data_IF_250106179238
#
_entry.id   IF_250106179238
#
_cell.length_a   1.000
_cell.length_b   1.000
_cell.length_c   1.000
_cell.angle_alpha   90.00
_cell.angle_beta   90.00
_cell.angle_gamma   90.00
#
_symmetry.space_group_name_H-M   'P 1'
#
loop_
_entity.id
_entity.type
_entity.pdbx_description
1 polymer ?
#
# COMPACT_ATOMS: atom_id res chain seq x y z
N UNK A 1 10.35 -3.97 14.25
CA UNK A 1 10.67 -3.30 12.46
C UNK A 1 9.41 -4.46 12.05
N UNK A 2 9.02 -3.37 11.19
CA UNK A 2 8.02 -4.33 10.36
C UNK A 2 8.70 -5.23 9.16
N UNK A 3 8.41 -6.26 9.28
CA UNK A 3 8.47 -6.96 7.69
C UNK A 3 7.95 -6.76 6.49
N UNK A 4 8.99 -6.22 5.53
CA UNK A 4 7.73 -5.64 4.40
C UNK A 4 7.73 -6.75 3.22
N UNK A 5 7.38 -8.36 4.04
CA UNK A 5 7.66 -9.48 3.44
C UNK A 5 6.98 -9.44 1.71
N UNK A 6 5.31 -8.94 1.58
CA UNK A 6 4.58 -8.66 0.59
C UNK A 6 5.79 -7.72 -0.46
N UNK A 7 6.72 -7.05 0.01
CA UNK A 7 7.76 -6.66 -1.04
C UNK A 7 8.90 -7.05 -1.28
N UNK A 8 9.12 -8.41 -0.94
CA UNK A 8 10.83 -9.18 -0.37
C UNK A 8 11.04 -9.16 -1.71
N UNK A 9 10.24 -9.66 -2.99
CA UNK A 9 11.00 -9.80 -4.22
C UNK A 9 11.01 -8.57 -4.85
N UNK A 10 11.00 -7.02 -4.46
CA UNK A 10 11.85 -6.08 -4.77
C UNK A 10 12.91 -5.77 -4.26
N UNK A 11 13.90 -4.66 -4.69
CA UNK A 11 14.83 -4.68 -4.27
C UNK A 11 14.94 -3.42 -2.79
N UNK A 12 15.48 -3.72 -1.96
CA UNK A 12 14.77 -2.59 -0.73
C UNK A 12 16.08 -2.30 -0.82
N UNK A 13 15.97 -0.50 -0.93
CA UNK A 13 16.97 0.06 -0.48
C UNK A 13 17.20 0.88 1.22
N UNK A 14 18.37 0.50 1.74
CA UNK A 14 17.99 1.15 3.52
C UNK A 14 18.07 2.59 3.58
N UNK A 15 17.32 3.22 4.36
CA UNK A 15 17.45 4.72 4.16
C UNK A 15 17.34 5.32 5.87
N UNK A 16 18.56 5.41 5.96
CA UNK A 16 18.34 5.66 7.77
C UNK A 16 17.74 6.59 8.20
N UNK A 17 17.27 7.57 7.45
CA UNK A 17 16.16 9.07 7.61
C UNK A 17 14.92 8.73 7.90
N UNK A 18 14.52 7.39 7.52
CA UNK A 18 13.59 6.78 6.91
C UNK A 18 13.00 5.19 7.84
N UNK A 19 13.18 5.16 9.15
CA UNK A 19 13.61 3.86 9.62
C UNK A 19 12.34 2.58 9.78
N UNK A 20 11.26 3.40 9.84
CA UNK A 20 10.12 2.90 9.79
C UNK A 20 9.74 2.36 8.55
N UNK A 21 9.57 2.82 7.40
CA UNK A 21 9.28 2.78 5.89
C UNK A 21 9.96 1.93 5.04
N UNK A 22 9.06 1.46 4.43
CA UNK A 22 9.56 0.68 3.16
C UNK A 22 10.14 1.28 1.88
N UNK A 23 11.48 1.74 1.51
CA UNK A 23 12.33 2.04 0.46
C UNK A 23 12.55 0.81 -0.41
N UNK A 24 11.82 1.18 -1.62
CA UNK A 24 12.42 0.23 -2.55
C UNK A 24 12.47 0.78 -4.09
N UNK A 25 13.56 -0.11 -4.84
CA UNK A 25 13.56 0.41 -6.34
C UNK A 25 12.21 -1.15 -6.95
N UNK A 26 12.34 -0.74 -8.15
CA UNK A 26 11.50 -1.05 -9.02
C UNK A 26 12.02 -0.62 -10.57
N UNK A 27 12.69 -0.71 -11.40
CA UNK A 27 13.23 -0.54 -12.66
C UNK A 27 14.10 1.20 -12.42
N UNK A 28 13.76 1.94 -12.76
CA UNK A 28 14.48 3.03 -12.52
C UNK A 28 13.31 3.72 -11.76
N UNK A 29 12.35 3.02 -10.85
CA UNK A 29 11.68 3.83 -10.07
C UNK A 29 11.98 3.52 -8.92
N UNK A 30 11.25 4.49 -8.06
CA UNK A 30 11.79 4.85 -6.54
C UNK A 30 9.64 4.66 -5.71
N UNK A 31 10.07 4.06 -4.69
CA UNK A 31 8.51 4.02 -4.22
C UNK A 31 9.06 3.36 -2.60
N UNK A 32 8.04 4.51 -1.80
CA UNK A 32 8.34 4.33 -0.04
C UNK A 32 6.84 4.06 0.46
N UNK A 33 6.81 2.73 1.18
CA UNK A 33 6.07 2.16 1.93
C UNK A 33 5.75 2.62 2.95
N UNK A 34 4.72 3.25 3.64
CA UNK A 34 4.25 3.75 5.19
C UNK A 34 3.53 2.83 5.97
N UNK A 35 3.97 2.27 7.03
CA UNK A 35 3.73 1.47 7.92
C UNK A 35 1.78 1.20 8.35
N UNK A 36 1.56 2.29 7.93
CA UNK A 36 -0.08 2.65 8.29
C UNK A 36 -0.72 1.70 6.80
N UNK A 37 -0.20 2.57 5.95
CA UNK A 37 -0.76 1.59 4.37
C UNK A 37 -0.12 0.56 4.41
N UNK A 38 1.38 0.01 4.69
CA UNK A 38 1.65 -1.89 4.85
C UNK A 38 0.30 -2.30 5.74
N UNK A 39 0.14 -1.74 6.39
CA UNK A 39 -1.05 -2.34 7.67
C UNK A 39 -2.08 -2.74 6.56
N UNK A 40 -2.57 -1.64 5.78
CA UNK A 40 -3.77 -2.09 5.14
C UNK A 40 -3.93 -2.70 4.43
N UNK A 41 -2.97 -3.25 3.35
CA UNK A 41 -2.52 -3.57 1.99
C UNK A 41 -2.70 -5.06 3.00
N UNK A 42 -1.78 -5.25 3.93
CA UNK A 42 -1.85 -6.79 4.49
C UNK A 42 -3.47 -7.42 4.83
N UNK A 43 -4.37 -6.26 5.59
CA UNK A 43 -5.51 -6.64 5.74
C UNK A 43 -5.99 -6.68 4.19
N UNK A 44 -6.20 -6.21 2.91
CA UNK A 44 -6.59 -6.54 1.71
C UNK A 44 -6.12 -7.89 1.23
N UNK A 45 -4.70 -8.26 1.84
CA UNK A 45 -4.43 -9.62 1.51
C UNK A 45 -5.17 -10.34 2.02
N UNK A 46 -5.65 -10.41 3.73
CA UNK A 46 -5.89 -11.34 4.12
C UNK A 46 -7.97 -11.27 3.50
N UNK A 47 -8.47 -10.70 3.23
CA UNK A 47 -9.54 -10.68 2.71
C UNK A 47 -9.95 -10.68 1.38
N UNK A 48 -9.42 -10.71 0.85
CA UNK A 48 -8.87 -10.32 -0.41
C UNK A 48 -8.17 -11.47 -1.20
N UNK A 49 -7.82 -12.36 -0.82
CA UNK A 49 -6.76 -13.12 -0.68
C UNK A 49 -6.34 -14.16 -2.78
N UNK A 50 -7.64 -14.10 -3.13
CA UNK A 50 -7.80 -14.51 -4.22
C UNK A 50 -7.23 -13.28 -5.46
N UNK A 51 -8.05 -11.92 -4.98
CA UNK A 51 -7.67 -10.57 -5.53
C UNK A 51 -6.29 -10.33 -5.45
N UNK A 52 -5.56 -10.43 -4.72
CA UNK A 52 -4.20 -9.30 -4.30
C UNK A 52 -3.38 -9.73 -5.19
N UNK A 53 -3.24 -10.50 -5.86
CA UNK A 53 -2.10 -10.01 -7.27
C UNK A 53 -2.79 -9.50 -7.96
N UNK A 54 -3.90 -9.31 -8.53
CA UNK A 54 -4.70 -7.90 -9.07
C UNK A 54 -4.17 -6.04 -8.19
N UNK A 55 -4.24 -6.33 -6.98
CA UNK A 55 -3.74 -5.27 -6.43
C UNK A 55 -2.46 -4.79 -6.62
N UNK A 56 -1.78 -5.84 -6.28
CA UNK A 56 -0.22 -5.62 -6.48
C UNK A 56 0.06 -5.63 -7.81
N UNK A 57 -0.27 -6.13 -8.98
CA UNK A 57 -0.16 -5.25 -10.40
C UNK A 57 -0.63 -3.96 -10.47
N UNK A 58 -2.25 -3.25 -10.12
CA UNK A 58 -2.30 -2.13 -10.03
C UNK A 58 -1.16 -0.88 -9.44
N UNK A 59 -0.60 -1.07 -8.61
CA UNK A 59 0.42 -1.10 -7.49
C UNK A 59 1.54 -0.64 -8.44
N UNK A 60 2.52 -1.89 -9.26
CA UNK A 60 3.42 -1.61 -9.55
C UNK A 60 3.09 -0.69 -10.58
N UNK A 61 1.95 -0.94 -11.44
CA UNK A 61 1.42 0.06 -12.43
C UNK A 61 1.89 1.48 -11.98
N UNK A 62 0.89 2.01 -10.73
CA UNK A 62 1.29 3.22 -10.46
C UNK A 62 2.83 3.66 -10.20
N UNK A 63 3.57 2.83 -9.81
CA UNK A 63 5.07 3.07 -9.29
C UNK A 63 5.55 3.16 -10.86
N UNK A 64 5.56 2.50 -11.84
CA UNK A 64 5.89 2.38 -13.29
C UNK A 64 5.54 3.83 -14.13
N UNK A 65 4.52 4.35 -13.62
CA UNK A 65 3.73 5.25 -14.53
C UNK A 65 4.36 6.77 -13.63
N UNK A 66 4.61 6.94 -12.31
CA UNK A 66 5.10 7.80 -11.76
C UNK A 66 6.85 8.30 -11.42
N UNK A 67 7.73 6.76 -11.22
CA UNK A 67 8.80 6.82 -10.85
C UNK A 67 9.23 6.92 -9.17
N UNK A 68 8.51 7.96 -8.85
CA UNK A 68 8.48 8.29 -7.79
C UNK A 68 7.31 8.15 -6.72
N UNK A 69 6.69 7.44 -6.14
CA UNK A 69 5.99 6.92 -5.39
C UNK A 69 5.37 6.84 -3.95
N UNK A 70 4.79 7.58 -3.31
CA UNK A 70 4.66 7.42 -1.67
C UNK A 70 3.22 6.73 -1.51
N UNK A 71 3.62 5.75 -0.97
CA UNK A 71 2.31 4.72 -0.61
C UNK A 71 1.89 5.09 0.74
N UNK A 72 1.44 5.56 1.30
CA UNK A 72 0.50 6.45 2.64
C UNK A 72 -0.73 6.25 3.24
N UNK A 73 -0.93 5.70 4.69
CA UNK A 73 -2.26 5.15 4.82
C UNK A 73 -3.60 6.62 5.34
N UNK A 74 -2.88 7.54 4.73
CA UNK A 74 -3.39 9.22 5.36
C UNK A 74 -2.57 10.32 4.31
N UNK A 75 -2.78 10.62 2.97
CA UNK A 75 -2.34 12.06 2.29
C UNK A 75 -2.62 13.55 2.78
N UNK A 76 -3.29 13.23 4.22
CA UNK A 76 -3.17 14.83 4.75
C UNK A 76 -2.28 14.82 5.51
N UNK A 77 -1.56 13.35 6.21
CA UNK A 77 -1.02 13.19 7.52
C UNK A 77 -0.21 12.55 7.42
N UNK A 78 0.87 12.08 6.02
CA UNK A 78 1.67 11.13 5.33
C UNK A 78 2.67 11.25 6.69
N UNK A 79 3.72 9.98 7.36
CA UNK A 79 4.82 10.06 7.94
C UNK A 79 5.52 10.64 7.20
N UNK A 80 5.94 10.55 6.05
CA UNK A 80 7.27 10.92 4.75
C UNK A 80 6.79 12.52 4.27
N UNK A 81 7.52 13.22 4.63
CA UNK A 81 7.34 14.27 3.22
C UNK A 81 8.48 14.17 2.25
N UNK A 82 8.54 14.16 1.14
CA UNK A 82 8.85 14.64 0.30
C UNK A 82 8.76 14.89 -1.10
N UNK A 83 9.50 16.50 -1.75
CA UNK A 83 9.17 16.76 -2.84
C UNK A 83 9.86 15.74 -4.29
N UNK A 84 8.58 16.18 -4.97
CA UNK A 84 8.42 15.83 -6.78
C UNK A 84 8.06 13.84 -6.02
N UNK A 85 7.14 13.27 -4.68
CA UNK A 85 6.66 12.49 -5.10
C UNK A 85 5.08 12.61 -5.46
N UNK A 86 4.53 11.50 -5.86
CA UNK A 86 2.95 11.33 -5.63
C UNK A 86 2.52 10.53 -4.49
N UNK A 87 1.63 10.87 -3.77
CA UNK A 87 0.94 10.24 -3.00
C UNK A 87 -0.22 9.49 -2.92
N UNK A 88 -0.60 8.23 -3.07
CA UNK A 88 -1.01 7.19 -2.83
C UNK A 88 -2.07 6.32 -1.66
N UNK A 89 -3.10 6.45 -1.51
CA UNK A 89 -3.66 5.61 -0.46
C UNK A 89 -3.94 4.22 -1.05
N UNK A 90 -4.47 3.23 0.44
CA UNK A 90 -4.91 2.06 -0.26
C UNK A 90 -6.20 2.16 -1.47
N UNK A 91 -7.25 3.41 -1.33
CA UNK A 91 -8.17 3.62 -2.15
C UNK A 91 -8.12 3.84 -3.33
N UNK A 92 -7.04 4.75 -3.62
CA UNK A 92 -6.14 5.05 -4.90
C UNK A 92 -6.41 3.51 -5.77
N UNK A 93 -5.69 2.82 -5.09
CA UNK A 93 -5.44 1.38 -5.63
C UNK A 93 -6.61 0.49 -6.07
N UNK A 94 -7.58 0.34 -5.05
CA UNK A 94 -8.60 -0.84 -5.01
C UNK A 94 -9.93 0.19 -5.27
N UNK A 95 -9.98 0.96 -5.26
CA UNK A 95 -11.49 1.61 -5.92
C UNK A 95 -11.83 1.24 -7.14
N UNK A 96 -10.53 1.78 -8.13
CA UNK A 96 -10.72 1.18 -9.57
C UNK A 96 -11.07 -0.15 -10.15
N UNK A 97 -10.47 -0.74 -8.89
CA UNK A 97 -10.51 -2.24 -8.92
C UNK A 97 -11.93 -2.76 -8.48
N UNK A 98 -12.79 -1.84 -8.16
CA UNK A 98 -13.83 -2.57 -7.23
C UNK A 98 -13.56 -3.81 -6.10
N UNK A 99 -12.65 -3.10 -5.47
CA UNK A 99 -12.19 -4.37 -4.55
C UNK A 99 -12.13 -3.47 -3.27
N UNK A 100 -13.32 -3.58 -2.34
CA UNK A 100 -13.68 -2.47 -1.25
C UNK A 100 -13.19 -3.76 -0.11
N UNK A 101 -12.82 -2.49 1.07
CA UNK A 101 -12.51 -3.29 2.53
C UNK A 101 -14.65 -3.86 2.68
N UNK A 102 -14.36 -5.42 2.81
CA UNK A 102 -15.57 -5.61 3.41
C UNK A 102 -15.94 -5.36 4.55
N UNK A 103 -16.92 -4.64 4.90
CA UNK A 103 -17.43 -4.13 6.14
C UNK A 103 -18.39 -5.40 6.76
N UNK A 104 -17.22 -6.13 8.06
CA UNK A 104 -18.41 -7.11 8.31
C UNK A 104 -19.48 -6.72 9.36
N UNK A 105 -19.43 -5.56 9.87
CA UNK A 105 -20.30 -4.61 10.73
C UNK A 105 -22.09 -4.74 10.18
N UNK A 106 -22.18 -6.28 9.53
CA UNK A 106 -23.76 -6.39 9.50
C UNK A 106 -24.56 -7.56 9.69
N UNK A 107 -24.15 -7.91 11.36
CA UNK A 107 -24.48 -9.08 12.40
C UNK A 107 -25.43 -8.25 13.13
N UNK A 108 -26.61 -7.78 12.84
CA UNK A 108 -27.40 -7.68 13.81
C UNK A 108 -28.81 -8.47 12.82
N UNK A 109 -28.83 -9.16 13.09
CA UNK A 109 -29.86 -10.60 13.25
C UNK A 109 -30.35 -9.86 14.31
N UNK A 110 -31.34 -9.27 15.11
CA UNK A 110 -32.14 -9.38 16.30
C UNK A 110 -32.87 -10.68 15.63
N UNK A 111 -32.74 -11.40 15.53
CA UNK A 111 -34.20 -12.64 15.64
C UNK A 111 -35.36 -12.07 16.09
N UNK A 112 -36.16 -12.15 15.34
CA UNK A 112 -37.88 -12.10 15.75
C UNK A 112 -37.98 -12.96 16.91
#
# INVERSE_FOLDING_TARGET
MLNFDIFKDFTRIEDPSLPYCGVFKYDDSIFIIEPNFYTQLQGMKEHHYDKFDIIMNRLIEIVKKNKKVIFTGDFEAPVVYKDDYIYQEITDITDPLKIFVEDKSRGSDYGD
#
